data_IF_764057618146
#
_entry.id   IF_764057618146
#
_cell.length_a   1.000
_cell.length_b   1.000
_cell.length_c   1.000
_cell.angle_alpha   90.00
_cell.angle_beta   90.00
_cell.angle_gamma   90.00
#
_symmetry.space_group_name_H-M   'P 1'
#
loop_
_entity.id
_entity.type
_entity.pdbx_description
1 polymer ?
#
# COMPACT_ATOMS: atom_id res chain seq x y z
N UNK A 1 -18.67 -28.56 11.45
CA UNK A 1 -19.58 -27.82 10.34
C UNK A 1 -19.58 -26.59 9.83
N UNK A 2 -19.28 -26.46 8.54
CA UNK A 2 -18.41 -25.25 8.16
C UNK A 2 -20.03 -24.42 7.22
N UNK A 3 -20.49 -23.60 7.72
CA UNK A 3 -21.60 -22.37 7.19
C UNK A 3 -21.24 -22.19 5.85
N UNK A 4 -22.22 -22.13 5.07
CA UNK A 4 -22.32 -22.00 3.63
C UNK A 4 -22.62 -20.44 3.63
N UNK A 5 -21.79 -19.29 3.00
CA UNK A 5 -22.52 -18.12 3.09
C UNK A 5 -22.49 -18.17 2.07
N UNK A 6 -24.46 -17.31 2.04
CA UNK A 6 -25.13 -17.03 0.80
C UNK A 6 -24.66 -16.11 -0.06
N UNK A 7 -24.27 -16.78 -1.29
CA UNK A 7 -23.98 -15.86 -2.46
C UNK A 7 -25.01 -14.33 -2.59
N UNK A 8 -24.09 -13.35 -2.72
CA UNK A 8 -24.57 -11.80 -2.92
C UNK A 8 -24.83 -11.97 -4.59
N UNK A 9 -25.89 -11.08 -5.43
CA UNK A 9 -26.04 -10.54 -6.55
C UNK A 9 -24.82 -9.80 -6.77
N UNK A 10 -24.15 -9.96 -7.66
CA UNK A 10 -22.65 -9.06 -8.42
C UNK A 10 -23.01 -8.04 -9.21
N UNK A 11 -23.15 -6.83 -9.16
CA UNK A 11 -23.28 -5.63 -10.12
C UNK A 11 -22.93 -5.85 -10.95
N UNK A 12 -23.19 -6.32 -12.07
CA UNK A 12 -22.42 -6.48 -13.45
C UNK A 12 -22.20 -5.14 -13.95
N UNK A 13 -20.78 -4.82 -14.29
CA UNK A 13 -19.88 -4.16 -15.58
C UNK A 13 -20.91 -5.11 -16.49
N UNK A 14 -21.68 -4.86 -16.89
CA UNK A 14 -22.90 -4.82 -18.19
C UNK A 14 -22.34 -4.51 -19.30
N UNK A 15 -21.33 -5.17 -19.88
CA UNK A 15 -20.93 -5.06 -21.20
C UNK A 15 -22.06 -6.29 -21.88
N UNK A 16 -22.72 -5.83 -22.18
CA UNK A 16 -23.84 -6.21 -22.72
C UNK A 16 -23.59 -7.63 -23.18
N UNK A 17 -24.16 -8.42 -22.49
CA UNK A 17 -24.89 -10.10 -22.57
C UNK A 17 -25.58 -10.40 -23.19
N UNK A 18 -26.08 -9.48 -24.52
CA UNK A 18 -27.35 -9.71 -25.31
C UNK A 18 -27.03 -10.21 -26.83
N UNK A 19 -26.41 -11.68 -26.55
CA UNK A 19 -26.40 -12.47 -27.74
C UNK A 19 -25.76 -13.95 -27.38
N UNK A 20 -26.96 -14.24 -26.50
CA UNK A 20 -26.66 -15.81 -25.91
C UNK A 20 -27.39 -16.62 -26.40
N UNK A 21 -27.80 -16.98 -27.27
CA UNK A 21 -28.65 -18.30 -28.28
C UNK A 21 -28.72 -18.21 -29.39
N UNK A 22 -26.60 -19.00 -29.96
CA UNK A 22 -26.83 -19.91 -31.01
C UNK A 22 -25.25 -19.63 -31.33
N UNK A 23 -24.43 -20.49 -31.59
CA UNK A 23 -23.19 -21.05 -31.72
C UNK A 23 -22.12 -20.58 -31.40
N UNK A 24 -21.89 -21.49 -29.62
CA UNK A 24 -20.26 -21.35 -29.57
C UNK A 24 -19.86 -22.67 -29.42
N UNK A 25 -19.68 -23.34 -30.59
CA UNK A 25 -19.06 -24.88 -30.66
C UNK A 25 -17.60 -25.00 -30.67
N UNK A 26 -16.88 -23.83 -31.04
CA UNK A 26 -15.38 -23.67 -30.92
C UNK A 26 -14.74 -22.97 -29.83
N UNK A 27 -14.48 -24.14 -29.03
CA UNK A 27 -13.52 -23.63 -28.17
C UNK A 27 -12.58 -22.86 -28.25
N UNK A 28 -12.01 -22.77 -29.63
CA UNK A 28 -10.70 -21.97 -30.30
C UNK A 28 -11.18 -20.67 -30.40
N UNK A 29 -12.43 -19.77 -30.42
CA UNK A 29 -12.56 -18.62 -30.41
C UNK A 29 -12.10 -17.54 -29.34
N UNK A 30 -11.72 -16.06 -30.47
CA UNK A 30 -11.69 -15.37 -29.42
C UNK A 30 -12.70 -14.78 -28.31
N UNK A 31 -13.68 -15.50 -28.24
CA UNK A 31 -15.65 -14.97 -27.25
C UNK A 31 -14.99 -16.08 -26.28
N UNK A 32 -14.71 -17.59 -26.84
CA UNK A 32 -14.59 -18.31 -25.76
C UNK A 32 -13.29 -18.18 -24.64
N UNK A 33 -12.58 -17.38 -24.90
CA UNK A 33 -11.37 -17.01 -24.29
C UNK A 33 -11.53 -15.90 -23.19
N UNK A 34 -12.18 -14.90 -23.85
CA UNK A 34 -12.98 -13.86 -22.78
C UNK A 34 -14.04 -14.27 -22.59
N UNK A 35 -14.66 -14.81 -22.25
CA UNK A 35 -15.56 -15.87 -21.56
C UNK A 35 -14.90 -16.47 -20.45
N UNK A 36 -14.21 -17.38 -20.99
CA UNK A 36 -13.43 -18.21 -19.87
C UNK A 36 -12.68 -17.20 -18.81
N UNK A 37 -12.16 -16.24 -19.33
CA UNK A 37 -10.69 -15.40 -18.34
C UNK A 37 -12.52 -14.49 -18.01
N UNK A 38 -13.45 -13.96 -18.05
CA UNK A 38 -14.12 -13.13 -17.23
C UNK A 38 -14.78 -14.58 -16.30
N UNK A 39 -15.35 -16.29 -16.35
CA UNK A 39 -15.97 -16.75 -15.60
C UNK A 39 -14.62 -17.24 -14.66
N UNK A 40 -13.47 -17.26 -14.78
CA UNK A 40 -12.32 -17.42 -14.07
C UNK A 40 -12.45 -16.42 -13.34
N UNK A 41 -12.15 -15.15 -12.95
CA UNK A 41 -12.33 -14.24 -12.10
C UNK A 41 -13.57 -13.98 -11.61
N UNK A 42 -15.08 -14.30 -11.68
CA UNK A 42 -16.26 -14.53 -11.07
C UNK A 42 -15.71 -15.64 -10.45
N UNK A 43 -15.45 -16.81 -10.51
CA UNK A 43 -15.24 -18.24 -9.75
C UNK A 43 -14.23 -17.84 -8.64
N UNK A 44 -13.77 -16.25 -8.69
CA UNK A 44 -12.00 -16.41 -8.22
C UNK A 44 -10.43 -17.74 -8.59
N UNK A 45 -10.76 -17.86 -9.53
CA UNK A 45 -9.85 -18.70 -10.31
C UNK A 45 -8.76 -17.83 -10.64
N UNK A 46 -8.20 -17.01 -9.94
CA UNK A 46 -7.02 -15.86 -10.27
C UNK A 46 -6.19 -16.41 -10.65
N UNK A 47 -4.89 -17.41 -10.47
CA UNK A 47 -4.24 -18.27 -10.94
C UNK A 47 -4.24 -18.39 -12.37
N UNK A 48 -5.58 -18.94 -12.84
CA UNK A 48 -5.86 -19.84 -13.89
C UNK A 48 -6.37 -18.26 -15.16
N UNK A 49 -6.66 -17.23 -14.30
CA UNK A 49 -6.99 -16.18 -15.11
C UNK A 49 -5.13 -15.86 -15.74
N UNK A 50 -4.55 -15.68 -14.87
CA UNK A 50 -2.68 -15.04 -15.07
C UNK A 50 -2.10 -16.21 -16.53
N UNK A 51 -2.61 -17.44 -16.15
CA UNK A 51 -2.05 -18.58 -16.88
C UNK A 51 -2.71 -18.11 -18.77
N UNK A 52 -3.81 -18.46 -18.21
CA UNK A 52 -5.00 -18.36 -19.57
C UNK A 52 -4.56 -16.87 -20.32
N UNK A 53 -4.83 -15.93 -19.55
CA UNK A 53 -4.33 -14.84 -20.60
C UNK A 53 -2.88 -14.59 -21.32
N UNK A 54 -2.33 -15.38 -20.98
CA UNK A 54 -0.78 -15.48 -21.68
C UNK A 54 -0.64 -16.64 -22.53
N UNK A 55 -1.67 -17.57 -22.47
CA UNK A 55 -2.03 -18.52 -23.99
C UNK A 55 -1.92 -17.81 -25.11
N UNK A 56 -1.51 -18.40 -26.22
CA UNK A 56 -1.50 -18.35 -27.21
C UNK A 56 -2.92 -17.69 -27.97
N UNK A 57 -3.99 -18.82 -27.14
CA UNK A 57 -5.29 -18.53 -28.01
C UNK A 57 -5.73 -17.32 -27.27
N UNK A 58 -5.38 -16.94 -25.93
CA UNK A 58 -5.98 -15.63 -25.48
C UNK A 58 -4.88 -14.29 -26.22
N UNK A 59 -3.83 -14.78 -26.52
CA UNK A 59 -3.12 -13.44 -27.22
C UNK A 59 -4.23 -13.01 -28.73
N UNK A 60 -4.37 -13.92 -28.68
CA UNK A 60 -5.09 -13.68 -30.75
C UNK A 60 -6.32 -13.01 -30.46
N UNK A 61 -7.09 -13.52 -29.61
CA UNK A 61 -8.54 -12.99 -29.20
C UNK A 61 -8.58 -12.02 -28.60
N UNK A 62 -7.04 -11.01 -27.54
CA UNK A 62 -7.47 -9.85 -26.77
C UNK A 62 -6.76 -8.91 -27.22
N UNK A 63 -6.79 -7.90 -26.92
CA UNK A 63 -6.07 -6.67 -27.12
C UNK A 63 -4.99 -6.55 -25.84
N UNK A 64 -3.61 -6.14 -26.10
CA UNK A 64 -2.77 -6.22 -24.84
C UNK A 64 -3.08 -5.56 -23.72
N UNK A 65 -3.90 -4.47 -23.72
CA UNK A 65 -4.82 -3.56 -22.70
C UNK A 65 -5.89 -4.37 -22.35
N UNK A 66 -6.23 -5.15 -23.26
CA UNK A 66 -7.70 -6.18 -22.75
C UNK A 66 -6.57 -7.20 -21.47
N UNK A 67 -5.64 -7.93 -21.89
CA UNK A 67 -5.03 -8.47 -21.12
C UNK A 67 -4.09 -8.05 -19.81
N UNK A 68 -3.95 -6.92 -19.93
CA UNK A 68 -3.06 -6.02 -18.57
C UNK A 68 -4.61 -6.42 -17.98
N UNK A 69 -5.43 -5.48 -18.13
CA UNK A 69 -7.10 -5.38 -17.58
C UNK A 69 -7.21 -6.13 -16.57
N UNK A 70 -7.00 -7.86 -17.22
CA UNK A 70 -7.81 -8.97 -16.96
C UNK A 70 -6.53 -9.60 -15.41
N UNK A 71 -4.97 -9.09 -16.67
CA UNK A 71 -3.79 -9.47 -15.17
C UNK A 71 -4.21 -8.41 -13.71
N UNK A 72 -4.83 -7.42 -13.84
CA UNK A 72 -4.62 -6.29 -13.28
C UNK A 72 -5.86 -7.02 -12.26
N UNK A 73 -7.07 -7.23 -12.49
CA UNK A 73 -8.31 -7.82 -11.65
C UNK A 73 -8.04 -8.94 -11.26
N UNK A 74 -6.98 -9.99 -11.80
CA UNK A 74 -6.34 -11.38 -10.88
C UNK A 74 -5.47 -11.15 -10.20
N UNK A 75 -4.65 -9.99 -10.40
CA UNK A 75 -4.19 -9.80 -9.48
C UNK A 75 -4.73 -9.00 -7.89
N UNK A 76 -5.95 -8.37 -7.96
CA UNK A 76 -6.72 -7.61 -7.02
C UNK A 76 -7.37 -9.00 -5.91
N UNK A 77 -7.36 -9.99 -6.79
CA UNK A 77 -8.65 -11.23 -6.56
C UNK A 77 -7.32 -12.23 -5.58
N UNK A 78 -5.96 -12.00 -5.85
CA UNK A 78 -5.15 -12.87 -4.98
C UNK A 78 -4.73 -12.07 -4.33
N UNK A 79 -4.39 -10.66 -4.04
CA UNK A 79 -4.42 -9.98 -2.87
C UNK A 79 -5.38 -10.17 -1.69
N UNK A 80 -6.54 -10.69 -2.25
CA UNK A 80 -7.60 -11.03 -1.36
C UNK A 80 -8.96 -10.05 -1.08
N UNK A 81 -8.63 -8.93 -2.63
CA UNK A 81 -9.60 -8.44 -2.29
C UNK A 81 -10.51 -8.51 -3.91
N UNK A 82 -12.03 -8.04 -3.80
CA UNK A 82 -13.00 -7.77 -4.68
C UNK A 82 -12.74 -6.74 -5.30
N UNK A 83 -12.90 -6.08 -6.26
CA UNK A 83 -12.80 -4.86 -6.69
C UNK A 83 -14.24 -4.06 -6.49
N UNK A 84 -15.55 -4.77 -6.13
CA UNK A 84 -16.37 -4.22 -5.44
C UNK A 84 -16.66 -4.25 -3.87
N UNK A 85 -15.48 -5.63 -3.65
CA UNK A 85 -15.54 -4.72 -1.90
C UNK A 85 -14.85 -3.65 -1.63
N UNK A 86 -13.57 -3.30 -2.52
CA UNK A 86 -12.85 -2.06 -2.56
C UNK A 86 -14.13 -1.00 -2.78
N UNK A 87 -14.31 -0.69 -3.62
CA UNK A 87 -15.96 -0.01 -3.89
C UNK A 87 -16.66 0.29 -2.91
N UNK A 88 -17.20 -0.92 -2.20
CA UNK A 88 -18.17 -0.84 -1.19
C UNK A 88 -18.03 -0.39 0.13
N UNK A 89 -16.32 -0.01 0.37
CA UNK A 89 -15.90 0.09 1.70
C UNK A 89 -15.54 1.84 1.33
N UNK A 90 -15.21 2.20 -0.06
CA UNK A 90 -14.65 3.55 -0.40
C UNK A 90 -16.50 4.50 -0.56
N UNK A 91 -17.31 3.64 -0.55
CA UNK A 91 -18.64 4.42 -0.69
C UNK A 91 -19.22 3.99 0.50
N UNK A 92 -19.48 3.00 1.09
CA UNK A 92 -19.75 2.58 2.18
C UNK A 92 -20.01 3.94 3.63
N UNK A 93 -18.19 4.27 3.84
CA UNK A 93 -18.18 4.93 4.48
C UNK A 93 -18.78 6.35 4.43
N UNK A 94 -19.32 6.78 3.53
CA UNK A 94 -20.46 7.71 3.32
C UNK A 94 -21.96 7.98 4.30
N UNK A 95 -21.95 7.26 5.20
CA UNK A 95 -23.03 6.86 6.24
C UNK A 95 -22.88 7.76 7.39
N UNK A 96 -23.68 8.59 8.09
CA UNK A 96 -23.84 10.07 8.26
C UNK A 96 -23.54 9.09 9.90
N UNK A 97 -21.97 9.47 10.07
CA UNK A 97 -21.40 9.02 11.65
C UNK A 97 -20.46 10.65 11.22
N UNK A 98 -20.37 11.36 12.65
CA UNK A 98 -19.20 12.13 12.76
C UNK A 98 -17.84 12.03 12.05
N UNK A 99 -17.60 13.19 11.36
CA UNK A 99 -16.53 13.15 10.20
C UNK A 99 -15.22 12.53 10.02
N UNK A 100 -14.73 11.81 11.59
CA UNK A 100 -13.35 11.54 12.15
C UNK A 100 -13.39 10.45 12.13
N UNK A 101 -14.79 9.28 12.20
CA UNK A 101 -15.02 7.95 11.94
C UNK A 101 -14.50 7.16 10.82
N UNK A 102 -14.98 7.75 9.63
CA UNK A 102 -15.39 7.68 8.21
C UNK A 102 -13.82 6.98 7.26
N UNK A 103 -12.95 7.43 7.84
CA UNK A 103 -11.56 7.16 7.23
C UNK A 103 -11.12 5.80 7.81
N UNK A 104 -11.41 6.22 9.72
CA UNK A 104 -11.33 4.64 10.31
C UNK A 104 -11.65 3.23 10.30
N UNK A 105 -13.35 3.81 10.20
CA UNK A 105 -14.15 2.52 9.27
C UNK A 105 -13.23 2.21 8.09
N UNK A 106 -12.74 2.88 7.28
CA UNK A 106 -12.74 2.04 5.46
C UNK A 106 -11.11 1.49 6.14
N UNK A 107 -9.83 1.93 6.78
CA UNK A 107 -8.75 1.27 7.31
C UNK A 107 -9.26 -0.14 8.23
N UNK A 108 -10.29 -0.11 9.00
CA UNK A 108 -10.93 -1.34 9.43
C UNK A 108 -11.47 -2.37 8.57
N UNK A 109 -12.00 -1.93 7.27
CA UNK A 109 -12.73 -2.62 6.66
C UNK A 109 -11.25 -3.00 5.81
N UNK A 110 -10.64 -2.63 5.61
CA UNK A 110 -9.67 -2.85 4.75
C UNK A 110 -8.69 -3.63 5.75
N UNK A 111 -8.66 -3.29 6.31
CA UNK A 111 -7.84 -4.62 7.56
C UNK A 111 -8.61 -6.17 7.55
N UNK A 112 -9.96 -6.02 7.16
CA UNK A 112 -10.69 -7.62 7.47
C UNK A 112 -10.34 -7.77 5.79
N UNK A 113 -10.40 -7.15 4.77
CA UNK A 113 -9.67 -7.63 3.43
C UNK A 113 -7.87 -8.23 3.37
N UNK A 114 -7.89 -8.93 2.84
CA UNK A 114 -6.67 -9.53 2.47
C UNK A 114 -6.06 -10.40 3.44
N UNK A 115 -6.66 -11.44 3.38
CA UNK A 115 -5.87 -12.24 4.41
C UNK A 115 -4.55 -12.98 3.67
N UNK A 116 -3.68 -12.60 2.86
CA UNK A 116 -2.69 -13.15 2.60
C UNK A 116 -1.41 -12.39 2.42
N UNK A 117 -0.40 -13.16 3.19
CA UNK A 117 0.83 -12.39 3.55
C UNK A 117 1.85 -11.17 1.72
N UNK A 118 1.14 -12.22 1.24
CA UNK A 118 1.53 -11.55 -0.38
C UNK A 118 0.84 -10.55 -0.87
N UNK A 119 -0.66 -9.92 -0.39
CA UNK A 119 -1.43 -9.27 -0.31
C UNK A 119 -0.57 -7.87 -1.24
N UNK A 120 0.33 -7.45 -0.47
CA UNK A 120 0.36 -5.86 -1.01
C UNK A 120 1.23 -6.44 -2.24
N UNK A 121 1.91 -7.36 -2.28
CA UNK A 121 2.71 -7.26 -3.84
C UNK A 121 1.91 -7.79 -4.81
N UNK A 122 0.37 -8.84 -4.59
CA UNK A 122 -0.26 -8.83 -6.13
C UNK A 122 -0.73 -7.32 -6.21
N UNK A 123 -1.06 -6.61 -4.91
CA UNK A 123 -1.65 -5.35 -5.39
C UNK A 123 -0.73 -4.10 -6.06
N UNK A 124 0.55 -4.64 -5.81
CA UNK A 124 1.90 -3.62 -6.78
C UNK A 124 1.70 -4.55 -8.19
N UNK A 125 1.97 -5.33 -8.46
CA UNK A 125 1.67 -6.23 -9.32
C UNK A 125 0.27 -5.83 -10.65
N UNK A 126 -0.41 -5.40 -9.82
CA UNK A 126 -1.82 -4.97 -9.90
C UNK A 126 -1.70 -3.72 -10.92
N UNK A 127 -1.10 -2.72 -9.86
CA UNK A 127 -0.62 -1.46 -10.43
C UNK A 127 0.65 -1.54 -11.85
N UNK A 128 1.43 -2.49 -11.99
CA UNK A 128 1.98 -2.56 -13.20
C UNK A 128 1.44 -2.84 -14.15
N UNK A 129 0.45 -4.15 -14.36
CA UNK A 129 -0.49 -3.92 -15.08
C UNK A 129 -1.42 -2.78 -15.82
N UNK A 130 -1.72 -2.41 -14.82
CA UNK A 130 -2.23 -0.83 -14.95
C UNK A 130 -1.33 0.04 -15.77
N UNK A 131 -0.25 0.11 -15.09
CA UNK A 131 0.79 0.99 -15.73
C UNK A 131 0.86 0.75 -17.21
N UNK A 132 1.34 -0.99 -17.56
CA UNK A 132 1.56 -1.13 -19.20
C UNK A 132 0.37 -0.65 -20.36
N UNK A 133 -0.57 -0.39 -19.67
CA UNK A 133 -1.94 -0.24 -20.15
C UNK A 133 -2.10 1.36 -20.93
N UNK A 134 -1.08 2.45 -20.39
CA UNK A 134 -0.62 3.48 -20.69
C UNK A 134 0.56 4.14 -21.21
N UNK A 135 1.24 2.93 -21.77
CA UNK A 135 2.48 3.64 -22.33
C UNK A 135 2.96 4.24 -22.75
N UNK A 136 1.59 4.72 -24.18
CA UNK A 136 1.84 6.16 -24.47
C UNK A 136 2.21 7.67 -23.92
N UNK A 137 2.10 7.39 -22.27
CA UNK A 137 2.38 8.84 -21.62
C UNK A 137 3.37 8.51 -20.95
N UNK A 138 4.62 9.19 -21.12
CA UNK A 138 6.32 9.38 -20.89
C UNK A 138 6.11 9.32 -18.98
N UNK A 139 5.72 9.85 -18.66
CA UNK A 139 5.36 9.94 -16.72
C UNK A 139 4.53 8.85 -16.57
N UNK A 140 3.75 7.42 -17.00
CA UNK A 140 3.29 6.79 -16.79
C UNK A 140 1.94 7.28 -16.17
N UNK A 141 0.95 5.94 -15.40
CA UNK A 141 -0.49 6.44 -15.04
C UNK A 141 -0.72 7.48 -13.96
N UNK A 142 0.27 8.30 -13.30
CA UNK A 142 -0.23 9.30 -12.89
C UNK A 142 -0.26 10.48 -13.72
N UNK A 143 0.68 10.53 -14.96
CA UNK A 143 0.11 11.79 -15.85
C UNK A 143 -0.74 11.10 -16.86
N UNK A 144 -0.85 9.89 -17.23
CA UNK A 144 -2.34 9.46 -17.75
C UNK A 144 -3.22 9.72 -17.67
N UNK A 145 -3.42 9.56 -16.22
CA UNK A 145 -5.05 9.42 -15.68
C UNK A 145 -5.31 11.21 -15.60
N UNK A 146 -4.70 12.26 -15.37
CA UNK A 146 -4.85 13.43 -15.15
C UNK A 146 -6.10 13.68 -16.10
N UNK A 147 -6.80 14.56 -14.97
CA UNK A 147 -8.00 14.78 -15.54
C UNK A 147 -8.27 15.79 -17.33
N UNK A 148 -6.99 16.62 -17.71
CA UNK A 148 -6.69 16.83 -18.60
C UNK A 148 -5.99 16.03 -20.07
N UNK A 149 -5.82 15.02 -19.40
CA UNK A 149 -5.50 13.70 -20.48
C UNK A 149 -6.75 12.66 -20.70
N UNK A 150 -7.93 13.22 -19.74
CA UNK A 150 -8.62 12.03 -19.76
C UNK A 150 -9.57 11.72 -21.30
N UNK A 151 -9.78 12.82 -22.09
CA UNK A 151 -10.52 12.39 -23.60
C UNK A 151 -9.19 12.01 -24.52
N UNK A 152 -8.06 12.06 -24.10
CA UNK A 152 -6.86 11.08 -25.04
C UNK A 152 -7.01 9.59 -24.42
N UNK A 153 -7.75 8.83 -23.61
CA UNK A 153 -7.52 7.95 -22.75
C UNK A 153 -8.69 6.89 -23.63
N UNK A 154 -8.91 6.00 -23.77
CA UNK A 154 -9.48 5.02 -24.68
C UNK A 154 -10.67 4.53 -23.79
N UNK A 155 -11.69 3.85 -23.50
CA UNK A 155 -12.51 3.28 -22.59
C UNK A 155 -11.77 2.58 -21.58
N UNK A 156 -10.53 1.59 -22.39
CA UNK A 156 -10.16 0.14 -21.25
C UNK A 156 -9.33 0.92 -19.83
N UNK A 157 -8.18 2.16 -20.61
CA UNK A 157 -7.71 2.89 -19.97
C UNK A 157 -8.13 3.61 -18.54
N UNK A 158 -9.52 4.62 -19.36
CA UNK A 158 -10.01 5.14 -18.23
C UNK A 158 -10.58 4.38 -17.20
N UNK A 159 -11.06 3.20 -16.96
CA UNK A 159 -11.17 2.06 -16.28
C UNK A 159 -10.01 1.74 -15.68
N UNK A 160 -8.44 1.30 -16.17
CA UNK A 160 -7.71 1.12 -15.57
C UNK A 160 -6.81 2.15 -15.01
N UNK A 161 -7.30 3.90 -15.24
CA UNK A 161 -7.06 4.85 -13.90
C UNK A 161 -7.88 4.98 -12.89
N UNK A 162 -9.05 4.44 -13.05
CA UNK A 162 -10.41 4.30 -12.06
C UNK A 162 -9.80 3.32 -11.32
N UNK A 163 -9.34 1.96 -11.70
CA UNK A 163 -9.27 0.40 -10.91
C UNK A 163 -7.84 0.66 -10.18
N UNK A 164 -6.70 1.58 -10.26
CA UNK A 164 -5.46 1.87 -10.09
C UNK A 164 -5.59 2.64 -9.00
N UNK A 165 -6.38 4.01 -9.03
CA UNK A 165 -7.11 4.21 -7.49
C UNK A 165 -7.35 3.62 -6.59
N UNK A 166 -8.30 2.59 -6.71
CA UNK A 166 -8.82 1.91 -5.83
C UNK A 166 -7.36 0.92 -5.20
N UNK A 167 -6.88 0.26 -6.44
CA UNK A 167 -5.53 -0.35 -6.00
C UNK A 167 -4.56 0.09 -5.42
N UNK A 168 -4.07 1.61 -5.39
CA UNK A 168 -3.32 2.55 -4.62
C UNK A 168 -3.49 2.70 -3.28
N UNK A 169 -5.24 3.11 -3.06
CA UNK A 169 -5.48 3.24 -1.64
C UNK A 169 -5.64 1.90 -0.94
N UNK A 170 -6.04 0.73 -1.50
CA UNK A 170 -5.73 -0.34 -0.70
C UNK A 170 -4.31 -0.84 -0.31
N UNK A 171 -3.33 -0.44 -1.15
CA UNK A 171 -2.07 -0.83 -0.75
C UNK A 171 -1.85 0.28 0.17
N UNK A 172 -2.08 1.09 0.22
CA UNK A 172 -1.78 2.15 1.21
C UNK A 172 -2.41 1.84 2.40
N UNK A 173 -3.57 1.50 2.47
CA UNK A 173 -4.31 0.97 3.35
C UNK A 173 -4.00 -0.25 4.10
N UNK A 174 -2.80 -1.15 3.41
CA UNK A 174 -2.51 -2.62 3.66
C UNK A 174 -1.08 -2.53 4.16
N UNK A 175 -0.52 -1.32 4.04
CA UNK A 175 1.07 -0.69 3.74
C UNK A 175 1.16 -0.25 6.01
N UNK A 176 -0.05 0.64 5.93
CA UNK A 176 -0.48 1.62 7.55
C UNK A 176 -0.79 -0.26 8.31
N UNK A 177 -1.56 -1.01 7.94
CA UNK A 177 -2.04 -2.21 8.62
C UNK A 177 -0.50 -3.27 9.08
N UNK A 178 0.28 -3.46 7.61
CA UNK A 178 1.59 -3.91 7.63
C UNK A 178 2.62 -3.45 8.85
N UNK A 179 2.51 -1.78 8.97
CA UNK A 179 2.96 -1.07 9.93
C UNK A 179 3.32 -1.01 11.15
N UNK A 180 2.03 -0.99 11.38
CA UNK A 180 1.22 -0.61 12.83
C UNK A 180 0.40 -1.80 13.50
N UNK A 181 0.56 -3.47 12.89
CA UNK A 181 0.10 -4.65 13.16
C UNK A 181 -1.26 -5.01 13.54
N UNK A 182 -1.36 -5.41 14.80
CA UNK A 182 -2.72 -5.49 15.35
C UNK A 182 -2.78 -4.13 16.11
N UNK A 183 -1.95 -3.34 16.71
CA UNK A 183 -2.60 -1.51 17.07
C UNK A 183 -3.29 -1.02 16.31
N UNK A 184 -3.49 -1.46 14.92
CA UNK A 184 -4.17 -0.64 14.27
C UNK A 184 -5.54 -0.09 14.77
N UNK A 185 -6.28 -0.95 15.26
CA UNK A 185 -7.78 -0.47 16.10
C UNK A 185 -7.39 0.37 17.10
N UNK A 186 -6.11 0.75 17.60
CA UNK A 186 -5.70 0.85 19.29
C UNK A 186 -5.41 2.57 18.12
N UNK A 187 -5.05 1.99 17.56
CA UNK A 187 -4.63 3.56 16.77
C UNK A 187 -5.64 4.53 16.53
N UNK A 188 -6.53 3.74 15.87
CA UNK A 188 -7.86 3.97 15.22
C UNK A 188 -8.77 4.70 16.43
N UNK A 189 -9.22 3.99 17.51
CA UNK A 189 -9.69 4.26 18.08
C UNK A 189 -9.13 5.38 19.53
N UNK A 190 -9.48 6.48 19.07
CA UNK A 190 -8.72 7.46 20.09
C UNK A 190 -9.21 6.79 21.93
N UNK A 191 -9.88 5.90 22.55
CA UNK A 191 -10.65 6.07 23.36
C UNK A 191 -10.39 5.07 24.72
N UNK A 192 -9.60 4.15 24.28
CA UNK A 192 -9.19 2.56 24.61
C UNK A 192 -7.51 2.58 24.88
N UNK A 193 -6.96 3.75 25.27
CA UNK A 193 -5.12 3.80 26.12
C UNK A 193 -5.23 3.61 27.02
N UNK A 194 -4.14 2.46 26.80
CA UNK A 194 -4.03 1.44 27.88
C UNK A 194 -2.49 1.28 28.69
N UNK A 195 -1.63 0.85 29.43
CA UNK A 195 -0.32 0.39 29.31
C UNK A 195 -0.02 -0.22 28.32
N UNK A 196 -0.58 -1.29 27.77
CA UNK A 196 -0.38 -1.85 26.75
C UNK A 196 -0.30 -1.30 25.06
N UNK A 197 -1.39 -0.48 24.76
CA UNK A 197 -0.88 0.44 23.41
C UNK A 197 -1.54 1.74 23.52
N UNK A 198 -0.33 2.35 23.04
CA UNK A 198 -0.18 4.30 23.09
C UNK A 198 0.37 4.54 22.25
N UNK A 199 0.40 5.03 21.46
CA UNK A 199 0.73 6.18 20.31
C UNK A 199 0.32 7.89 20.61
N UNK A 200 0.19 7.97 21.66
CA UNK A 200 -0.56 9.66 21.84
C UNK A 200 0.00 9.91 23.63
N UNK A 201 1.09 9.82 23.75
CA UNK A 201 1.58 9.92 25.25
C UNK A 201 1.13 9.51 26.63
N UNK A 202 0.88 8.29 26.46
CA UNK A 202 0.86 7.41 28.14
C UNK A 202 1.75 6.61 28.29
N UNK A 203 2.77 6.29 28.14
CA UNK A 203 4.35 5.74 28.38
C UNK A 203 3.92 4.20 27.88
N UNK A 204 3.98 3.98 26.86
CA UNK A 204 3.70 2.22 26.78
C UNK A 204 4.82 1.98 25.28
N UNK A 205 5.82 1.48 25.31
CA UNK A 205 6.21 0.52 24.13
C UNK A 205 5.34 -0.19 22.87
N UNK A 206 5.66 0.57 22.03
CA UNK A 206 4.27 -0.18 20.45
C UNK A 206 5.04 -0.03 19.13
N UNK A 207 4.56 -0.63 17.81
CA UNK A 207 5.28 -1.12 16.93
C UNK A 207 5.31 0.34 16.23
N UNK A 208 4.28 1.37 16.67
CA UNK A 208 4.00 2.69 15.80
C UNK A 208 5.25 3.71 16.01
N UNK A 209 5.79 3.61 17.44
CA UNK A 209 6.72 4.21 17.65
C UNK A 209 8.09 3.75 17.19
N UNK A 210 8.26 2.63 17.15
CA UNK A 210 9.48 1.66 16.65
C UNK A 210 9.22 1.92 15.27
N UNK A 211 8.26 2.16 14.39
CA UNK A 211 7.90 2.44 12.80
C UNK A 211 8.58 3.80 12.65
N UNK A 212 7.57 4.91 13.82
CA UNK A 212 7.92 6.47 13.30
C UNK A 212 9.77 6.64 13.61
N UNK A 213 10.42 5.71 15.29
CA UNK A 213 11.65 5.85 14.81
C UNK A 213 12.81 5.53 13.78
N UNK A 214 12.18 4.46 13.04
CA UNK A 214 12.96 3.77 11.58
C UNK A 214 12.77 4.68 10.65
N UNK A 215 11.72 5.61 10.57
CA UNK A 215 11.42 6.81 9.43
C UNK A 215 12.13 8.16 9.67
N UNK A 216 12.62 8.47 10.88
CA UNK A 216 13.49 9.39 11.72
C UNK A 216 14.89 8.92 11.66
N UNK A 217 15.44 7.89 11.78
CA UNK A 217 16.70 7.01 11.80
C UNK A 217 17.42 7.05 10.48
N UNK A 218 16.59 7.37 9.39
CA UNK A 218 17.23 6.86 8.13
C UNK A 218 18.55 7.77 7.91
N UNK A 219 18.57 9.17 7.85
CA UNK A 219 19.34 9.97 7.70
C UNK A 219 20.86 9.90 8.79
N UNK A 220 20.96 9.25 9.58
CA UNK A 220 21.59 9.12 10.73
C UNK A 220 22.77 7.58 10.32
N UNK A 221 21.99 7.16 9.64
CA UNK A 221 22.28 5.47 9.80
C UNK A 221 24.31 5.59 9.64
N UNK A 222 24.91 6.27 9.28
CA UNK A 222 26.25 6.48 9.38
C UNK A 222 26.92 6.44 10.75
N UNK A 223 26.04 6.83 11.78
CA UNK A 223 26.49 7.21 12.99
C UNK A 223 26.09 5.87 13.72
N UNK A 224 25.40 5.09 13.43
CA UNK A 224 25.66 3.44 13.82
C UNK A 224 24.80 3.28 15.32
N UNK A 225 24.45 4.43 15.65
CA UNK A 225 23.20 4.47 16.70
C UNK A 225 23.05 5.69 17.11
N UNK A 226 21.91 5.67 17.97
CA UNK A 226 21.61 6.85 18.33
C UNK A 226 19.77 7.08 19.08
N UNK A 227 19.22 8.13 19.35
CA UNK A 227 17.77 8.30 20.35
C UNK A 227 16.56 8.70 19.03
N UNK A 228 15.65 8.72 19.16
CA UNK A 228 14.54 9.19 17.89
C UNK A 228 13.42 9.96 18.84
N UNK A 229 13.26 10.81 18.36
CA UNK A 229 12.42 11.96 19.13
C UNK A 229 10.69 11.90 19.00
N UNK A 230 10.30 10.48 18.32
CA UNK A 230 9.29 9.56 17.91
C UNK A 230 8.32 9.86 19.37
N UNK A 231 9.26 10.26 20.49
CA UNK A 231 8.44 9.95 21.68
C UNK A 231 8.29 11.76 22.02
N UNK A 232 6.84 11.70 21.86
CA UNK A 232 5.81 13.00 21.55
C UNK A 232 5.68 13.33 23.01
N UNK A 233 5.92 14.93 23.47
CA UNK A 233 5.90 15.46 25.02
C UNK A 233 4.49 15.52 25.39
N UNK A 234 3.89 15.16 26.32
CA UNK A 234 2.73 15.54 26.85
C UNK A 234 3.17 16.23 27.96
N UNK A 235 2.58 17.55 28.29
CA UNK A 235 2.63 18.48 29.16
C UNK A 235 4.37 18.71 29.39
N UNK A 236 5.07 18.44 28.52
CA UNK A 236 6.49 18.28 29.05
C UNK A 236 7.19 17.54 29.84
N UNK A 237 6.24 16.38 29.78
CA UNK A 237 7.06 14.96 30.30
C UNK A 237 7.40 14.37 29.13
N UNK A 238 8.94 13.73 29.45
CA UNK A 238 8.96 12.54 28.68
C UNK A 238 8.73 11.50 28.17
N UNK A 239 8.15 10.99 27.20
CA UNK A 239 8.06 9.92 26.84
C UNK A 239 8.91 8.77 27.25
N UNK A 240 9.02 7.22 27.11
CA UNK A 240 10.31 6.80 27.52
C UNK A 240 11.38 6.47 26.36
N UNK A 241 12.35 6.70 26.64
CA UNK A 241 13.23 6.75 25.39
C UNK A 241 13.36 6.04 24.36
N UNK A 242 13.39 6.42 23.17
CA UNK A 242 13.28 5.95 22.03
C UNK A 242 14.94 5.51 21.36
N UNK A 243 15.87 4.54 21.71
CA UNK A 243 17.43 4.35 21.03
C UNK A 243 17.01 3.15 19.63
N UNK A 244 18.19 3.45 19.02
CA UNK A 244 18.24 2.75 17.72
C UNK A 244 19.38 2.20 17.47
N UNK A 245 19.84 1.38 16.98
CA UNK A 245 21.09 0.61 16.45
C UNK A 245 21.20 0.45 15.53
N UNK A 246 21.82 0.22 14.44
CA UNK A 246 22.53 -0.13 13.46
C UNK A 246 23.43 -1.72 13.51
N UNK A 247 22.66 -3.00 13.19
CA UNK A 247 23.18 -4.44 13.58
C UNK A 247 24.20 -4.76 12.88
N UNK A 248 25.42 -4.21 13.48
CA UNK A 248 26.87 -4.09 12.45
C UNK A 248 27.23 -5.91 12.17
N UNK A 249 26.63 -6.44 12.90
CA UNK A 249 26.85 -7.79 12.48
C UNK A 249 26.70 -8.34 11.72
N UNK A 250 25.30 -7.74 10.73
CA UNK A 250 24.82 -7.61 9.26
C UNK A 250 24.65 -6.35 8.92
N UNK A 251 25.77 -5.62 8.32
CA UNK A 251 25.70 -4.30 7.98
C UNK A 251 24.62 -4.09 6.54
N UNK A 252 24.39 -4.95 6.01
CA UNK A 252 23.28 -5.68 4.84
C UNK A 252 23.07 -6.93 4.43
N UNK A 253 22.03 -6.70 4.02
CA UNK A 253 20.94 -8.33 4.00
C UNK A 253 20.46 -8.34 2.77
N UNK A 254 20.73 -9.23 2.00
CA UNK A 254 21.05 -9.73 0.54
C UNK A 254 19.20 -10.43 0.24
N UNK A 255 17.96 -9.93 0.35
CA UNK A 255 17.12 -11.06 -0.04
C UNK A 255 16.83 -11.79 -1.41
N UNK A 256 16.87 -13.03 -1.84
CA UNK A 256 16.77 -13.03 -2.78
C UNK A 256 15.25 -13.63 -2.92
N UNK A 257 15.01 -13.93 -3.90
CA UNK A 257 13.71 -14.66 -4.57
C UNK A 257 13.77 -15.20 -5.71
N UNK A 258 13.69 -16.72 -5.63
CA UNK A 258 13.95 -18.03 -6.74
C UNK A 258 15.08 -17.74 -6.72
N UNK A 259 16.26 -17.39 -6.20
CA UNK A 259 18.11 -17.32 -6.50
C UNK A 259 18.17 -15.82 -6.73
N UNK A 260 17.78 -14.93 -7.14
CA UNK A 260 17.67 -13.63 -7.95
C UNK A 260 17.68 -12.41 -6.57
N UNK A 261 18.42 -11.82 -6.94
CA UNK A 261 18.95 -10.49 -5.72
C UNK A 261 17.57 -9.81 -6.18
N UNK A 262 16.64 -9.46 -5.08
CA UNK A 262 15.30 -8.37 -5.14
C UNK A 262 15.96 -7.33 -4.27
N UNK A 263 16.20 -7.26 -3.46
CA UNK A 263 16.43 -6.40 -2.17
C UNK A 263 17.67 -5.96 -1.61
N UNK A 264 18.55 -5.24 -1.44
CA UNK A 264 19.91 -4.88 -0.49
C UNK A 264 19.24 -3.93 0.53
N UNK A 265 18.81 -4.29 1.92
CA UNK A 265 18.46 -4.09 3.23
C UNK A 265 19.40 -3.74 4.45
N UNK A 266 19.71 -2.47 4.86
CA UNK A 266 20.02 -2.08 6.18
C UNK A 266 19.30 -2.26 7.34
N UNK A 267 19.56 -3.31 8.45
CA UNK A 267 18.60 -3.29 9.26
C UNK A 267 19.05 -2.84 10.32
N UNK A 268 18.15 -2.14 11.11
CA UNK A 268 18.05 -1.40 12.16
C UNK A 268 17.17 -1.81 14.07
N UNK A 269 18.19 -2.14 15.03
CA UNK A 269 16.94 -2.57 15.92
C UNK A 269 16.64 -1.18 16.72
N UNK A 270 14.91 -0.88 16.82
CA UNK A 270 14.73 0.19 18.13
C UNK A 270 14.40 -0.73 18.80
N UNK A 271 14.55 0.19 19.96
CA UNK A 271 13.99 -0.30 21.46
C UNK A 271 13.57 0.65 21.96
N UNK A 272 11.93 1.00 22.64
CA UNK A 272 11.62 2.11 23.24
C UNK A 272 11.42 1.28 24.80
N UNK A 273 11.84 1.64 25.64
CA UNK A 273 11.86 2.14 26.87
C UNK A 273 9.85 2.25 27.33
N UNK A 274 9.71 1.96 28.43
CA UNK A 274 8.43 2.39 28.89
C UNK A 274 8.65 3.73 29.59
N UNK A 275 7.70 4.85 29.33
CA UNK A 275 7.56 5.92 30.47
C UNK A 275 7.17 5.49 31.89
N UNK A 276 7.32 6.91 32.53
CA UNK A 276 6.58 6.53 33.96
C UNK A 276 5.37 6.17 34.23
N UNK A 277 4.40 6.68 33.46
CA UNK A 277 3.02 6.05 33.33
C UNK A 277 2.65 4.59 33.67
N UNK A 278 3.77 3.65 32.73
CA UNK A 278 4.08 2.26 32.46
C UNK A 278 5.29 1.99 32.95
N UNK A 279 5.65 2.42 34.64
CA UNK A 279 6.45 1.51 35.42
C UNK A 279 6.07 0.17 35.65
N UNK A 280 6.97 -0.86 35.55
CA UNK A 280 6.88 -2.15 35.50
C UNK A 280 6.71 -2.72 33.93
N UNK A 281 6.59 -2.03 33.06
CA UNK A 281 6.26 -3.13 31.73
C UNK A 281 7.97 -3.03 31.15
N UNK A 282 8.30 -4.19 30.46
CA UNK A 282 9.22 -4.04 29.84
C UNK A 282 9.66 -3.34 28.40
N UNK A 283 10.39 -2.92 28.09
CA UNK A 283 10.76 -2.23 26.73
C UNK A 283 10.08 -3.14 25.60
N UNK A 284 10.12 -2.22 24.59
CA UNK A 284 9.57 -3.34 23.53
C UNK A 284 11.07 -2.91 22.39
N UNK A 285 11.17 -4.47 21.86
CA UNK A 285 12.61 -4.21 20.97
C UNK A 285 11.91 -4.54 19.69
N UNK A 286 12.24 -4.02 18.11
CA UNK A 286 11.77 -4.48 16.75
C UNK A 286 13.10 -4.40 15.82
N UNK A 287 13.26 -5.16 14.77
CA UNK A 287 13.94 -4.92 13.38
C UNK A 287 13.20 -4.31 12.58
N UNK A 288 13.88 -3.20 11.96
CA UNK A 288 13.25 -2.64 11.05
C UNK A 288 14.24 -2.82 9.27
N UNK A 289 13.97 -3.00 8.65
CA UNK A 289 14.60 -2.69 7.67
C UNK A 289 14.74 -1.68 6.88
N UNK A 290 16.12 -0.72 6.33
CA UNK A 290 15.68 0.26 5.48
C UNK A 290 16.63 0.04 4.20
N UNK A 291 15.97 0.33 3.26
CA UNK A 291 16.45 0.31 2.12
C UNK A 291 17.12 1.85 1.61
N UNK A 292 18.51 1.89 1.47
CA UNK A 292 19.29 2.59 1.39
C UNK A 292 19.48 2.94 0.05
N UNK A 293 18.85 4.05 -0.91
CA UNK A 293 19.05 4.43 -2.34
C UNK A 293 19.26 5.67 -2.13
N UNK A 294 20.07 6.34 -1.52
CA UNK A 294 20.71 7.54 -1.62
C UNK A 294 19.77 8.38 -3.17
N UNK A 295 18.72 9.24 -3.22
CA UNK A 295 18.48 9.99 -1.50
C UNK A 295 17.40 9.45 -1.26
N UNK A 296 16.35 8.18 -1.72
CA UNK A 296 15.28 8.05 -1.27
C UNK A 296 15.05 6.83 -0.59
N UNK A 297 16.29 6.97 0.46
CA UNK A 297 16.50 5.45 1.62
C UNK A 297 14.60 5.65 2.16
N UNK A 298 14.27 4.69 2.29
CA UNK A 298 13.10 4.20 2.94
C UNK A 298 13.10 2.89 4.35
N UNK A 299 11.83 3.22 5.11
CA UNK A 299 11.57 2.14 5.72
C UNK A 299 10.93 1.10 4.89
N UNK A 300 11.28 -0.08 3.84
CA UNK A 300 11.12 -1.64 3.74
C UNK A 300 9.40 -1.71 4.68
N UNK A 301 8.46 -1.90 3.29
CA UNK A 301 7.08 -2.69 4.37
C UNK A 301 7.34 -3.97 4.70
N UNK A 302 7.05 -4.99 5.62
CA UNK A 302 7.64 -6.51 6.00
C UNK A 302 5.85 -7.21 6.23
N UNK A 303 6.32 -7.85 5.69
CA UNK A 303 5.08 -9.23 6.19
C UNK A 303 5.64 -10.38 6.66
N UNK A 304 5.47 -10.50 8.19
CA UNK A 304 5.80 -11.99 8.59
C UNK A 304 7.58 -11.58 8.64
N UNK A 305 8.10 -12.86 8.73
CA UNK A 305 9.63 -13.26 9.23
C UNK A 305 9.55 -14.21 7.74
N UNK A 306 11.05 -14.35 7.25
CA UNK A 306 11.59 -15.16 6.32
C UNK A 306 13.90 -15.10 6.64
N UNK A 307 13.53 -16.43 5.91
CA UNK A 307 15.50 -16.25 5.85
C UNK A 307 15.63 -15.70 4.48
N UNK A 308 16.20 -14.84 4.74
CA UNK A 308 17.36 -13.92 3.30
C UNK A 308 17.50 -14.54 2.41
N UNK A 309 18.27 -15.88 1.97
CA UNK A 309 18.81 -16.46 0.77
C UNK A 309 17.46 -16.82 0.53
N UNK A 310 16.29 -17.59 1.20
CA UNK A 310 15.04 -18.31 0.47
C UNK A 310 13.78 -17.73 0.50
N UNK A 311 13.85 -17.30 1.30
CA UNK A 311 12.56 -16.31 1.42
C UNK A 311 11.51 -17.36 2.33
N UNK A 312 12.07 -18.39 2.49
CA UNK A 312 10.68 -19.37 3.78
C UNK A 312 10.63 -18.57 5.06
N UNK A 313 9.25 -18.70 4.79
CA UNK A 313 8.92 -18.17 6.24
C UNK A 313 9.31 -18.84 7.82
N UNK A 314 10.10 -17.87 8.58
CA UNK A 314 9.84 -18.16 10.14
C UNK A 314 8.61 -18.02 11.20
N UNK A 315 8.61 -18.23 12.06
CA UNK A 315 7.81 -18.08 13.27
C UNK A 315 8.07 -17.03 14.00
N UNK A 316 9.34 -16.28 13.90
CA UNK A 316 9.52 -15.19 14.40
C UNK A 316 10.59 -14.25 13.93
N UNK A 317 11.19 -13.11 14.62
CA UNK A 317 12.66 -12.67 14.44
C UNK A 317 14.07 -13.35 15.14
N UNK A 318 14.74 -13.90 14.43
CA UNK A 318 16.08 -14.32 15.50
C UNK A 318 17.25 -14.26 14.16
N UNK A 319 17.94 -13.21 14.20
CA UNK A 319 19.25 -12.77 13.64
C UNK A 319 20.48 -13.63 13.21
N UNK A 320 20.22 -14.36 14.22
CA UNK A 320 21.52 -15.51 14.61
C UNK A 320 21.28 -16.78 13.95
N UNK A 321 19.86 -17.04 13.96
CA UNK A 321 19.34 -18.27 12.93
C UNK A 321 18.85 -17.90 11.05
N UNK A 322 19.52 -16.52 11.42
CA UNK A 322 19.47 -16.05 10.10
C UNK A 322 17.58 -15.68 9.62
N UNK A 323 17.17 -15.47 10.76
CA UNK A 323 15.46 -15.23 10.17
C UNK A 323 14.74 -13.38 10.55
N UNK A 324 14.70 -12.74 9.49
CA UNK A 324 14.07 -11.52 9.85
C UNK A 324 13.21 -11.00 9.38
N UNK A 325 12.69 -9.50 9.61
CA UNK A 325 11.67 -9.37 9.02
C UNK A 325 11.55 -9.71 7.64
N UNK A 326 9.99 -9.97 6.77
CA UNK A 326 10.34 -10.38 5.09
C UNK A 326 10.13 -8.86 4.74
N UNK A 327 11.05 -8.09 3.88
CA UNK A 327 10.65 -7.25 2.94
C UNK A 327 9.20 -7.80 1.74
N UNK A 328 8.50 -7.03 1.54
CA UNK A 328 7.38 -7.32 0.75
C UNK A 328 8.65 -6.62 -1.20
N UNK A 329 8.55 -7.62 -1.71
CA UNK A 329 9.37 -7.07 -3.05
C UNK A 329 8.11 -6.18 -4.20
N UNK A 330 9.42 -5.25 -4.72
CA UNK A 330 8.80 -4.34 -5.74
C UNK A 330 8.45 -5.25 -7.15
N UNK A 331 7.32 -4.78 -7.93
CA UNK A 331 6.98 -5.93 -8.90
C UNK A 331 8.14 -5.29 -10.04
N UNK A 332 8.02 -3.94 -10.28
CA UNK A 332 8.65 -3.39 -11.44
C UNK A 332 10.35 -3.50 -11.55
N UNK A 333 10.79 -3.66 -10.41
CA UNK A 333 11.89 -3.39 -9.60
C UNK A 333 12.75 -4.12 -8.61
N UNK A 334 14.08 -4.06 -8.88
CA UNK A 334 14.97 -4.54 -7.96
C UNK A 334 14.39 -3.25 -6.46
N UNK A 335 13.90 -4.06 -5.39
CA UNK A 335 14.15 -3.20 -4.28
C UNK A 335 12.80 -3.72 -3.01
N UNK A 336 12.09 -3.37 -2.18
CA UNK A 336 11.33 -3.36 -1.20
C UNK A 336 10.36 -2.74 -1.87
N UNK A 337 8.83 -2.78 -1.44
CA UNK A 337 8.07 -1.45 -0.95
C UNK A 337 8.49 -0.83 0.22
N UNK A 338 8.36 0.28 -0.06
CA UNK A 338 8.72 1.45 1.48
C UNK A 338 7.22 2.03 1.96
N UNK A 339 7.80 2.61 2.94
CA UNK A 339 6.87 3.58 3.58
C UNK A 339 6.46 4.56 2.41
N UNK A 340 7.41 4.99 1.55
CA UNK A 340 7.21 6.34 0.78
C UNK A 340 6.95 6.01 -0.36
N UNK A 341 7.42 4.93 -0.48
CA UNK A 341 6.26 4.51 -2.16
C UNK A 341 4.76 4.75 -1.79
N UNK A 342 3.96 3.60 -1.05
CA UNK A 342 2.80 3.86 -0.53
C UNK A 342 1.76 5.04 -0.18
N UNK A 343 2.70 6.02 0.37
CA UNK A 343 2.12 7.14 0.96
C UNK A 343 2.12 7.88 -0.33
N UNK A 344 3.55 8.17 -1.13
CA UNK A 344 3.23 9.05 -2.15
C UNK A 344 2.43 9.01 -3.15
N UNK A 345 2.09 7.24 -3.80
CA UNK A 345 0.98 6.64 -5.07
C UNK A 345 -0.17 7.23 -4.16
N UNK A 346 -0.44 7.02 -2.96
CA UNK A 346 -1.86 7.52 -2.54
C UNK A 346 -1.94 8.76 -2.30
N UNK A 347 -1.33 9.85 -1.69
CA UNK A 347 -1.12 11.54 -1.63
C UNK A 347 -1.38 12.20 -3.21
N UNK A 348 -0.31 11.17 -4.08
CA UNK A 348 -0.37 11.88 -5.54
C UNK A 348 -1.42 11.35 -6.47
N UNK A 349 -1.59 9.92 -6.35
CA UNK A 349 -2.09 9.22 -7.77
C UNK A 349 -3.62 8.66 -7.12
N UNK A 350 -3.92 8.31 -5.64
CA UNK A 350 -5.21 7.76 -5.43
C UNK A 350 -6.11 9.09 -5.42
N UNK A 351 -6.54 9.79 -4.68
CA UNK A 351 -6.80 10.66 -4.60
C UNK A 351 -7.26 11.67 -5.79
N UNK A 352 -6.77 11.80 -6.53
CA UNK A 352 -7.06 12.76 -7.82
C UNK A 352 -8.60 12.07 -8.37
N UNK A 353 -7.97 10.53 -8.63
CA UNK A 353 -9.03 10.01 -9.39
C UNK A 353 -9.95 8.90 -8.87
N UNK A 354 -10.27 8.88 -7.55
CA UNK A 354 -11.31 8.32 -6.27
C UNK A 354 -12.46 9.70 -6.57
N UNK A 355 -11.69 11.39 -6.34
CA UNK A 355 -12.40 12.36 -6.33
C UNK A 355 -12.81 12.37 -7.44
N UNK A 356 -12.57 11.81 -8.70
CA UNK A 356 -13.12 11.83 -10.21
C UNK A 356 -14.17 11.59 -10.23
N UNK A 357 -14.84 10.37 -9.57
CA UNK A 357 -15.68 9.54 -9.74
C UNK A 357 -17.04 9.86 -8.44
N UNK A 358 -16.77 10.60 -7.79
CA UNK A 358 -17.79 11.30 -6.68
C UNK A 358 -18.46 12.13 -7.07
N UNK A 359 -19.64 12.56 -6.34
CA UNK A 359 -20.57 13.61 -6.89
C UNK A 359 -19.91 14.64 -6.66
N UNK A 360 -20.48 15.78 -7.84
CA UNK A 360 -19.56 17.50 -7.62
C UNK A 360 -19.09 17.88 -6.13
N UNK A 361 -20.27 18.14 -5.36
CA UNK A 361 -20.45 18.42 -3.87
C UNK A 361 -19.14 17.73 -2.95
N UNK A 362 -19.33 16.52 -3.00
CA UNK A 362 -18.31 15.68 -2.34
C UNK A 362 -16.89 15.78 -2.89
N UNK A 363 -16.86 16.04 -4.37
CA UNK A 363 -15.46 16.35 -5.00
C UNK A 363 -15.02 17.07 -4.51
N UNK A 364 -15.99 18.53 -4.55
CA UNK A 364 -15.11 19.68 -4.29
C UNK A 364 -14.24 19.66 -2.92
N UNK A 365 -15.34 19.06 -1.95
CA UNK A 365 -14.99 18.69 -0.17
C UNK A 365 -13.64 18.16 0.03
N UNK A 366 -13.64 16.64 -0.73
CA UNK A 366 -12.63 15.94 -0.86
C UNK A 366 -11.53 16.29 -1.71
N UNK A 367 -11.40 17.29 -2.65
CA UNK A 367 -10.26 17.76 -3.60
C UNK A 367 -9.50 18.94 -2.03
N UNK A 368 -10.67 19.89 -1.32
CA UNK A 368 -10.33 20.69 -0.86
C UNK A 368 -9.58 20.18 0.34
N UNK A 369 -9.80 18.88 1.00
CA UNK A 369 -9.04 18.32 2.41
C UNK A 369 -8.35 17.93 1.72
N UNK A 370 -7.65 17.27 0.26
CA UNK A 370 -6.38 16.77 -0.26
C UNK A 370 -5.71 17.77 -0.37
N UNK A 371 -5.81 18.80 -0.87
CA UNK A 371 -5.12 19.73 -1.33
C UNK A 371 -4.38 20.68 0.19
N UNK A 372 -5.64 20.35 0.97
CA UNK A 372 -4.83 20.81 2.38
C UNK A 372 -3.94 19.81 2.94
N UNK A 373 -4.00 19.07 2.92
CA UNK A 373 -3.28 17.75 3.41
C UNK A 373 -1.77 17.78 2.90
N UNK A 374 -1.87 18.25 0.94
CA UNK A 374 -1.13 18.43 0.62
C UNK A 374 -0.45 19.63 0.73
N UNK A 375 -0.56 20.64 0.67
CA UNK A 375 -0.61 22.48 1.74
C UNK A 375 0.20 22.13 3.13
N UNK A 376 0.15 21.05 3.52
CA UNK A 376 0.36 21.17 5.22
C UNK A 376 2.02 20.30 4.95
N UNK A 377 2.05 19.08 4.37
CA UNK A 377 3.18 18.59 3.29
C UNK A 377 4.16 19.02 3.09
N UNK A 378 3.67 20.23 1.86
CA UNK A 378 4.73 21.01 1.60
C UNK A 378 4.76 22.35 2.11
N UNK A 379 4.28 22.75 2.68
CA UNK A 379 4.73 24.04 3.95
C UNK A 379 6.32 24.02 4.08
N UNK A 380 6.50 25.10 3.66
CA UNK A 380 8.27 25.14 3.09
C UNK A 380 8.66 24.69 4.53
N UNK A 381 9.33 23.67 4.79
CA UNK A 381 10.28 23.63 5.52
C UNK A 381 11.62 24.36 5.13
N UNK A 382 12.36 25.18 6.18
CA UNK A 382 14.06 25.91 5.26
C UNK A 382 14.37 24.74 4.52
N UNK A 383 14.77 24.67 3.22
CA UNK A 383 15.66 23.95 2.45
C UNK A 383 15.08 23.09 1.33
N UNK A 384 13.39 22.99 1.57
CA UNK A 384 12.39 22.32 0.54
C UNK A 384 11.81 23.47 -0.61
N UNK A 385 12.31 24.46 -0.63
CA UNK A 385 11.49 25.62 -1.24
C UNK A 385 10.87 24.78 -2.85
N UNK A 386 11.44 23.89 -3.01
CA UNK A 386 11.53 22.85 -4.25
C UNK A 386 10.99 21.94 -4.59
N UNK A 387 10.53 21.26 -3.18
CA UNK A 387 9.91 20.17 -3.00
C UNK A 387 8.85 19.79 -3.45
N UNK A 388 7.81 20.15 -4.04
CA UNK A 388 6.54 20.20 -4.20
C UNK A 388 6.22 21.26 -5.21
N UNK A 389 6.47 20.25 -6.45
CA UNK A 389 5.92 21.08 -7.87
C UNK A 389 4.70 21.13 -7.84
N UNK A 390 4.36 22.45 -8.76
CA UNK A 390 2.83 22.16 -8.75
C UNK A 390 2.69 21.98 -10.41
N UNK A 391 2.15 21.03 -10.73
CA UNK A 391 1.61 20.06 -11.57
C UNK A 391 0.95 21.30 -12.91
N UNK A 392 0.54 21.17 -14.06
CA UNK A 392 -0.39 21.61 -14.93
C UNK A 392 -1.34 22.54 -14.56
N UNK A 393 -2.47 22.18 -13.64
CA UNK A 393 -3.86 22.16 -12.78
C UNK A 393 -3.64 22.71 -11.58
N UNK A 394 -2.36 23.63 -11.25
CA UNK A 394 -2.11 23.68 -10.38
C UNK A 394 -1.88 22.90 -8.99
N UNK A 395 -1.98 21.71 -8.68
CA UNK A 395 -1.94 20.67 -7.73
C UNK A 395 -0.49 20.38 -6.91
N UNK A 396 -0.39 20.62 -6.09
CA UNK A 396 0.81 20.31 -5.28
C UNK A 396 1.16 18.56 -5.52
N UNK A 397 2.19 18.34 -6.36
CA UNK A 397 2.53 16.92 -6.14
C UNK A 397 4.20 16.80 -4.82
N UNK A 398 3.65 16.00 -4.24
CA UNK A 398 4.62 15.78 -2.72
C UNK A 398 5.74 15.13 -3.14
N UNK A 399 6.91 15.72 -3.05
CA UNK A 399 8.19 14.64 -4.15
C UNK A 399 8.85 13.81 -2.85
N UNK A 400 9.25 13.12 -2.80
CA UNK A 400 9.77 11.58 -1.53
C UNK A 400 10.73 13.05 -0.63
N UNK A 401 11.24 13.96 -0.58
CA UNK A 401 12.00 14.78 0.15
C UNK A 401 10.88 15.59 0.79
N UNK A 402 9.92 16.22 0.25
CA UNK A 402 8.58 16.34 0.95
C UNK A 402 8.00 15.85 2.25
N UNK A 403 7.70 14.90 1.72
CA UNK A 403 7.52 13.86 2.95
C UNK A 403 8.10 13.40 3.88
N UNK A 404 9.56 13.25 3.68
CA UNK A 404 10.42 12.84 4.70
C UNK A 404 10.97 14.17 5.71
N UNK A 405 10.64 15.49 4.98
CA UNK A 405 10.84 16.35 5.92
C UNK A 405 9.65 16.49 6.63
N UNK A 406 7.99 16.67 6.17
CA UNK A 406 7.50 16.13 6.99
C UNK A 406 7.08 15.17 7.72
N UNK A 407 7.72 14.11 7.61
CA UNK A 407 7.90 12.81 8.50
C UNK A 407 8.82 13.29 9.73
N UNK A 408 10.04 14.16 9.33
CA UNK A 408 10.73 14.79 10.81
C UNK A 408 10.48 15.30 12.10
N UNK A 409 9.25 16.60 11.43
CA UNK A 409 8.72 17.14 12.48
C UNK A 409 7.61 16.49 13.40
#
# INVERSE_FOLDING_TARGET
MAAAVPGRPFLLIAVAATLLGGCLTDSDSPESCRYAVTQDLDDGRYERVLDRVDSRACQAAMSPEERDLNRAAAYIGLAGYDLVDIVNIAIGADRPQEDQEKALEVLRALRGLGAERRGLRFLDLSRESHERMVTAFPDGLGDACRRQNRDLLSDLQQDACFISGLVAYARFARSVVLLLGDQLDVWLDRSRLTCDNDRNASGVPDDAEITACAIQVRDDLDQGSGTCQAAGTRNGQATGAVTWETLTAHPELAFLESGDLFANLQPIRVSVAPGDACQGRSSRTGVRLIQDETPDSSVAIMDGFCEVETTRGCTGPDPDAGCWPCPVPRADRFGAITVQDTALDSLNLTADHLIGVSSDRERDQALATLNGIRAEICDPVAGTENACPEDADGILEITNTALQEYLRR
#
